data_IF_496967966095
#
_entry.id   IF_496967966095
#
_cell.length_a   1.000
_cell.length_b   1.000
_cell.length_c   1.000
_cell.angle_alpha   90.00
_cell.angle_beta   90.00
_cell.angle_gamma   90.00
#
_symmetry.space_group_name_H-M   'P 1'
#
loop_
_entity.id
_entity.type
_entity.pdbx_description
1 polymer ?
#
# COMPACT_ATOMS: atom_id res chain seq x y z
N UNK A 1 -9.82 -3.99 11.46
CA UNK A 1 -8.42 -4.21 10.34
C UNK A 1 -8.07 -2.44 10.46
N UNK A 2 -6.78 -1.51 11.09
CA UNK A 2 -6.62 -0.63 10.97
C UNK A 2 -6.05 -0.45 9.82
N UNK A 3 -6.54 0.86 9.02
CA UNK A 3 -5.56 1.51 8.11
C UNK A 3 -4.09 2.04 8.27
N UNK A 4 -3.27 2.33 7.33
CA UNK A 4 -2.34 2.69 7.72
C UNK A 4 -1.90 4.32 8.28
N UNK A 5 -0.86 4.23 8.91
CA UNK A 5 -1.28 5.83 9.34
C UNK A 5 -1.05 6.46 8.65
N UNK A 6 -1.65 8.00 8.49
CA UNK A 6 -1.56 9.17 7.19
C UNK A 6 -0.64 9.74 6.72
N UNK A 7 0.99 9.22 8.00
CA UNK A 7 2.60 9.73 6.61
C UNK A 7 2.48 8.76 5.83
N UNK A 8 2.46 7.26 6.51
CA UNK A 8 2.41 5.94 4.86
C UNK A 8 1.54 6.18 4.18
N UNK A 9 -0.29 6.72 4.73
CA UNK A 9 -1.00 6.84 2.86
C UNK A 9 -0.43 8.00 2.19
N UNK A 10 0.17 9.23 2.98
CA UNK A 10 0.30 10.37 2.42
C UNK A 10 1.83 10.06 1.10
N UNK A 11 2.83 8.80 1.99
CA UNK A 11 3.93 8.27 0.84
C UNK A 11 3.47 7.66 -0.32
N UNK A 12 2.45 6.77 0.25
CA UNK A 12 1.93 5.78 -0.66
C UNK A 12 1.19 7.00 -1.71
N UNK A 13 0.72 7.75 -1.42
CA UNK A 13 -0.02 8.30 -2.74
C UNK A 13 0.89 9.16 -3.59
N UNK A 14 2.11 9.65 -2.81
CA UNK A 14 2.96 10.36 -3.59
C UNK A 14 3.64 9.83 -4.77
N UNK A 15 3.63 9.09 -4.05
CA UNK A 15 4.96 7.62 -4.65
C UNK A 15 4.11 7.04 -6.28
N UNK A 16 2.56 6.46 -5.54
CA UNK A 16 1.57 6.04 -6.69
C UNK A 16 1.46 7.36 -7.84
N UNK A 17 1.18 8.84 -7.60
CA UNK A 17 1.44 9.56 -8.72
C UNK A 17 2.87 9.98 -9.65
N UNK A 18 3.79 9.40 -8.39
CA UNK A 18 5.07 9.68 -9.19
C UNK A 18 5.06 8.29 -10.85
N UNK A 19 5.01 7.06 -10.09
CA UNK A 19 4.65 5.98 -10.47
C UNK A 19 3.85 5.85 -11.92
N UNK A 20 3.01 6.72 -11.63
CA UNK A 20 1.81 7.20 -12.61
C UNK A 20 2.33 8.17 -14.03
N UNK A 21 3.20 8.65 -13.41
CA UNK A 21 4.47 10.13 -14.46
C UNK A 21 5.01 9.04 -15.16
N UNK A 22 5.39 7.95 -14.74
CA UNK A 22 6.43 7.11 -15.43
C UNK A 22 5.88 6.27 -15.76
N UNK A 23 4.52 6.11 -16.20
CA UNK A 23 3.97 5.05 -17.18
C UNK A 23 3.55 3.87 -16.29
N UNK A 24 3.38 3.34 -15.31
CA UNK A 24 2.73 2.54 -14.64
C UNK A 24 1.58 1.90 -14.97
N UNK A 25 0.95 1.54 -15.94
CA UNK A 25 0.00 1.68 -16.23
C UNK A 25 -0.58 0.21 -16.69
N UNK A 26 -1.09 -0.69 -16.03
CA UNK A 26 -1.56 -2.04 -16.26
C UNK A 26 -2.14 -2.19 -17.64
N UNK A 27 -0.93 -3.30 -18.83
CA UNK A 27 -1.31 -3.07 -19.62
C UNK A 27 -2.70 -4.69 -19.69
N UNK A 28 -3.06 -5.15 -19.04
CA UNK A 28 -4.34 -6.15 -19.23
C UNK A 28 -4.95 -6.12 -18.19
N UNK A 29 -5.34 -4.60 -17.47
CA UNK A 29 -6.03 -4.41 -16.40
C UNK A 29 -5.77 -5.43 -15.01
N UNK A 30 -6.74 -5.72 -13.97
CA UNK A 30 -6.01 -6.54 -12.77
C UNK A 30 -6.17 -7.81 -13.34
N UNK A 31 -5.07 -8.14 -13.19
CA UNK A 31 -4.39 -9.41 -13.19
C UNK A 31 -4.78 -10.42 -12.20
N UNK A 32 -5.74 -11.43 -12.41
CA UNK A 32 -6.07 -12.22 -11.69
C UNK A 32 -5.45 -14.39 -11.16
N UNK A 33 -5.27 -14.66 -10.54
CA UNK A 33 -4.90 -16.10 -10.31
C UNK A 33 -5.69 -17.44 -10.74
N UNK A 34 -6.07 -17.02 -11.86
CA UNK A 34 -6.51 -17.75 -12.78
C UNK A 34 -6.88 -18.60 -14.01
N UNK A 35 -6.93 -19.24 -15.07
CA UNK A 35 -6.24 -19.63 -16.29
C UNK A 35 -6.71 -18.83 -17.63
N UNK A 36 -7.38 -17.57 -17.13
CA UNK A 36 -7.48 -16.54 -18.14
C UNK A 36 -6.36 -15.73 -18.57
N UNK A 37 -5.58 -15.29 -16.89
CA UNK A 37 -4.24 -15.04 -16.84
C UNK A 37 -3.07 -15.69 -17.02
N UNK A 38 -3.15 -16.96 -16.14
CA UNK A 38 -2.11 -18.24 -16.87
C UNK A 38 -2.53 -19.52 -16.96
N UNK A 39 -2.91 -19.31 -18.11
CA UNK A 39 -2.95 -20.29 -18.76
C UNK A 39 -1.89 -21.82 -18.48
N UNK A 40 -0.70 -21.59 -18.44
CA UNK A 40 -0.12 -22.52 -18.74
C UNK A 40 0.49 -23.09 -17.55
N UNK A 41 0.33 -24.47 -17.63
CA UNK A 41 0.37 -26.16 -16.65
C UNK A 41 1.69 -25.41 -16.20
N UNK A 42 1.81 -25.86 -14.87
CA UNK A 42 2.79 -25.44 -13.97
C UNK A 42 3.53 -26.89 -13.47
N UNK A 43 4.29 -27.65 -13.79
CA UNK A 43 5.55 -28.53 -13.44
C UNK A 43 6.61 -28.09 -12.34
N UNK A 44 6.80 -26.91 -11.88
CA UNK A 44 8.07 -26.49 -11.74
C UNK A 44 9.37 -27.03 -12.31
N UNK A 45 9.66 -27.27 -13.59
CA UNK A 45 10.24 -27.31 -14.67
C UNK A 45 10.93 -26.09 -15.07
N UNK A 46 12.45 -25.70 -15.23
CA UNK A 46 12.72 -24.77 -15.26
C UNK A 46 11.95 -23.86 -16.78
N UNK A 47 11.61 -25.15 -17.90
CA UNK A 47 10.75 -24.19 -18.80
C UNK A 47 9.53 -23.86 -18.19
N UNK A 48 8.80 -24.61 -17.51
CA UNK A 48 7.44 -23.76 -16.47
C UNK A 48 8.17 -22.44 -15.89
N UNK A 49 8.87 -22.47 -15.20
CA UNK A 49 8.92 -21.16 -14.27
C UNK A 49 9.47 -19.94 -15.83
N UNK A 50 10.42 -20.25 -17.00
CA UNK A 50 10.54 -18.91 -17.42
C UNK A 50 9.50 -18.76 -18.64
N UNK A 51 8.28 -20.10 -18.67
CA UNK A 51 6.99 -19.69 -19.08
C UNK A 51 6.02 -18.76 -18.63
N UNK A 52 6.25 -18.61 -16.99
CA UNK A 52 5.69 -18.29 -16.45
C UNK A 52 6.20 -16.63 -15.95
N UNK A 53 7.75 -16.43 -15.91
CA UNK A 53 8.09 -15.35 -15.84
C UNK A 53 7.74 -14.55 -16.95
N UNK A 54 7.81 -14.96 -18.70
CA UNK A 54 7.53 -14.16 -19.63
C UNK A 54 5.83 -14.20 -19.52
N UNK A 55 4.99 -14.80 -18.88
CA UNK A 55 3.53 -14.39 -18.81
C UNK A 55 3.65 -13.16 -17.96
N UNK A 56 4.17 -12.92 -16.88
CA UNK A 56 4.16 -11.83 -15.83
C UNK A 56 4.85 -10.60 -16.55
N UNK A 57 5.80 -10.29 -17.57
CA UNK A 57 6.76 -9.62 -18.43
C UNK A 57 5.23 -9.11 -19.25
N UNK A 58 4.73 -10.02 -20.31
CA UNK A 58 3.78 -9.48 -21.25
C UNK A 58 2.69 -9.00 -20.77
N UNK A 59 2.16 -9.20 -18.72
CA UNK A 59 0.73 -8.49 -18.49
C UNK A 59 1.12 -7.28 -18.27
N UNK A 60 2.86 -6.99 -17.79
CA UNK A 60 3.46 -5.68 -17.79
C UNK A 60 3.79 -4.56 -18.98
N UNK A 61 3.56 -5.10 -20.22
CA UNK A 61 4.20 -5.10 -21.29
C UNK A 61 5.87 -4.83 -21.35
N UNK A 62 6.63 -5.42 -20.64
CA UNK A 62 7.83 -5.99 -20.55
C UNK A 62 8.45 -6.90 -21.15
N UNK A 63 7.87 -8.12 -22.24
CA UNK A 63 8.34 -9.12 -22.88
C UNK A 63 9.53 -8.93 -23.80
N UNK A 64 9.94 -7.49 -23.82
CA UNK A 64 11.22 -6.97 -25.40
C UNK A 64 12.28 -7.81 -23.96
N UNK A 65 12.60 -7.26 -22.91
CA UNK A 65 13.32 -7.42 -21.78
C UNK A 65 14.04 -9.07 -21.73
N UNK A 66 15.52 -9.23 -21.86
CA UNK A 66 15.62 -11.02 -21.87
C UNK A 66 16.03 -11.29 -20.45
N UNK A 67 16.07 -11.53 -20.03
CA UNK A 67 15.71 -12.41 -18.55
C UNK A 67 16.36 -13.55 -18.68
N UNK A 68 17.09 -13.90 -17.81
CA UNK A 68 18.21 -14.93 -17.03
C UNK A 68 17.26 -15.51 -15.82
N UNK A 69 16.87 -16.66 -15.83
CA UNK A 69 16.59 -17.16 -14.42
C UNK A 69 18.13 -17.64 -13.65
N UNK A 70 17.95 -17.93 -12.65
CA UNK A 70 18.46 -18.55 -11.53
C UNK A 70 18.31 -18.93 -10.54
N UNK A 71 18.60 -20.68 -10.24
CA UNK A 71 17.53 -21.02 -9.39
C UNK A 71 18.93 -21.51 -8.20
N UNK A 72 18.41 -21.09 -6.64
CA UNK A 72 19.92 -21.08 -5.88
C UNK A 72 19.35 -22.00 -4.79
N UNK A 73 19.97 -23.25 -4.63
CA UNK A 73 19.70 -23.92 -3.60
C UNK A 73 20.34 -23.51 -1.99
N UNK A 74 19.75 -23.69 -0.64
CA UNK A 74 20.48 -23.20 0.44
C UNK A 74 21.44 -23.81 0.48
N UNK A 75 22.03 -24.57 0.06
CA UNK A 75 24.05 -25.06 0.04
C UNK A 75 24.90 -23.76 -1.22
N UNK A 76 24.14 -22.69 -1.56
CA UNK A 76 24.72 -21.88 -2.63
C UNK A 76 24.99 -22.16 -3.75
N UNK A 77 24.57 -23.64 -4.27
CA UNK A 77 24.50 -23.65 -5.73
C UNK A 77 23.47 -23.17 -6.68
N UNK A 78 24.09 -22.38 -8.05
CA UNK A 78 22.92 -21.83 -8.13
C UNK A 78 22.92 -22.39 -9.71
N UNK A 79 21.53 -23.06 -10.34
CA UNK A 79 21.92 -23.88 -11.61
C UNK A 79 20.67 -22.47 -12.40
N UNK A 80 21.60 -22.25 -13.68
CA UNK A 80 20.98 -21.17 -14.62
C UNK A 80 20.34 -21.59 -15.52
N UNK A 81 19.00 -20.99 -15.70
CA UNK A 81 17.65 -21.70 -16.50
C UNK A 81 17.67 -20.17 -17.56
N UNK A 82 18.61 -20.43 -18.43
CA UNK A 82 18.23 -19.65 -19.54
C UNK A 82 17.26 -19.71 -20.50
N UNK A 83 16.81 -18.60 -20.87
CA UNK A 83 15.25 -18.64 -21.49
C UNK A 83 15.63 -18.24 -23.36
N UNK A 84 17.16 -18.29 -23.78
CA UNK A 84 17.28 -17.62 -24.70
C UNK A 84 17.89 -19.46 -25.61
N UNK A 85 17.28 -19.37 -26.54
CA UNK A 85 17.90 -21.11 -27.32
C UNK A 85 19.42 -20.96 -27.76
N UNK A 86 20.09 -21.35 -27.06
CA UNK A 86 21.40 -21.58 -27.40
C UNK A 86 22.43 -20.50 -26.36
N UNK A 87 22.63 -21.82 -25.77
CA UNK A 87 24.60 -21.68 -24.49
C UNK A 87 24.75 -22.30 -23.55
N UNK A 88 25.03 -23.40 -23.03
CA UNK A 88 25.57 -24.08 -22.38
C UNK A 88 26.41 -23.54 -21.38
N UNK A 89 27.03 -22.64 -20.77
CA UNK A 89 27.76 -21.78 -20.05
C UNK A 89 28.04 -21.66 -18.44
N UNK A 90 27.30 -22.57 -18.21
CA UNK A 90 27.55 -22.11 -16.47
C UNK A 90 29.16 -21.73 -15.58
N UNK A 91 28.64 -20.36 -15.21
CA UNK A 91 30.10 -19.61 -14.53
C UNK A 91 29.30 -20.25 -13.58
N UNK A 92 30.38 -20.13 -12.68
CA UNK A 92 30.09 -20.42 -10.84
C UNK A 92 29.84 -18.77 -10.17
N UNK A 93 28.55 -19.24 -9.56
CA UNK A 93 28.06 -17.75 -9.30
C UNK A 93 28.21 -17.58 -7.84
N UNK A 94 28.47 -16.56 -7.07
CA UNK A 94 29.25 -15.89 -5.71
C UNK A 94 27.54 -16.14 -4.85
N UNK A 95 28.20 -16.37 -3.59
CA UNK A 95 27.00 -16.77 -2.83
C UNK A 95 25.95 -15.42 -1.75
N UNK A 96 26.63 -14.56 -2.61
CA UNK A 96 25.62 -13.20 -2.39
C UNK A 96 25.06 -12.25 -4.10
N UNK A 97 23.69 -13.02 -4.36
CA UNK A 97 23.40 -13.08 -5.59
C UNK A 97 21.91 -12.05 -5.19
N UNK A 98 22.25 -10.90 -5.90
CA UNK A 98 21.03 -9.49 -5.73
C UNK A 98 20.17 -10.61 -6.31
N UNK A 99 18.87 -10.01 -5.92
CA UNK A 99 17.54 -11.01 -6.45
C UNK A 99 17.23 -10.43 -7.56
N UNK A 100 17.51 -9.07 -7.93
CA UNK A 100 17.54 -8.75 -9.88
C UNK A 100 18.37 -8.08 -9.82
N UNK A 101 19.32 -8.45 -10.85
CA UNK A 101 20.37 -7.62 -11.37
C UNK A 101 20.25 -7.35 -12.81
N UNK A 102 21.21 -6.50 -13.68
CA UNK A 102 21.12 -5.67 -14.53
C UNK A 102 22.45 -6.24 -15.28
N UNK A 103 22.13 -6.58 -16.27
CA UNK A 103 23.30 -7.32 -16.95
C UNK A 103 24.45 -6.35 -18.23
N UNK A 104 25.50 -6.74 -18.28
CA UNK A 104 26.16 -5.72 -18.92
C UNK A 104 25.83 -5.56 -20.66
N UNK A 105 24.63 -6.53 -21.25
CA UNK A 105 24.22 -6.40 -22.26
C UNK A 105 22.89 -5.97 -22.56
N UNK A 106 22.49 -5.44 -21.44
CA UNK A 106 20.72 -4.78 -21.16
C UNK A 106 19.97 -5.66 -20.75
N UNK A 107 20.05 -7.26 -20.39
CA UNK A 107 18.96 -7.83 -19.62
C UNK A 107 19.07 -7.91 -18.22
N UNK A 108 18.49 -8.70 -17.72
CA UNK A 108 18.03 -9.07 -16.71
C UNK A 108 18.90 -10.36 -15.84
N UNK A 109 19.47 -10.56 -14.37
CA UNK A 109 19.04 -12.18 -14.24
C UNK A 109 17.86 -11.55 -12.97
N UNK A 110 17.54 -12.90 -12.78
CA UNK A 110 16.52 -12.76 -11.77
C UNK A 110 16.58 -14.30 -10.85
N UNK A 111 17.11 -13.90 -9.52
CA UNK A 111 17.58 -15.79 -8.80
C UNK A 111 16.61 -15.25 -7.97
N UNK A 112 15.73 -16.87 -8.00
CA UNK A 112 14.93 -17.52 -7.26
C UNK A 112 15.60 -18.54 -6.57
N UNK A 113 14.61 -18.73 -5.39
CA UNK A 113 15.21 -19.88 -4.27
C UNK A 113 14.49 -21.34 -4.99
N UNK A 114 14.92 -22.26 -4.48
CA UNK A 114 14.30 -23.85 -4.96
C UNK A 114 13.47 -23.64 -3.84
N UNK A 115 13.20 -23.26 -2.99
CA UNK A 115 11.86 -22.90 -2.11
C UNK A 115 10.60 -22.45 -2.38
N UNK A 116 10.95 -21.44 -3.24
CA UNK A 116 10.07 -20.65 -3.85
C UNK A 116 9.69 -21.16 -5.14
N UNK A 117 9.60 -22.09 -5.65
CA UNK A 117 9.44 -22.55 -6.87
C UNK A 117 8.23 -23.95 -6.55
N UNK A 118 7.99 -24.01 -4.96
CA UNK A 118 6.94 -24.87 -4.51
C UNK A 118 6.36 -24.74 -3.79
N UNK A 119 5.94 -23.33 -3.72
CA UNK A 119 4.97 -22.22 -3.47
C UNK A 119 3.97 -21.45 -4.24
N UNK A 120 3.31 -21.68 -5.33
CA UNK A 120 2.57 -21.03 -6.11
C UNK A 120 2.22 -19.26 -5.73
N UNK A 121 1.81 -18.76 -4.99
CA UNK A 121 2.08 -17.16 -4.15
C UNK A 121 3.26 -16.87 -4.03
N UNK A 122 4.10 -17.72 -3.60
CA UNK A 122 5.62 -17.18 -2.90
C UNK A 122 6.38 -16.68 -4.55
N UNK A 123 6.28 -17.59 -5.54
CA UNK A 123 6.85 -17.59 -6.74
C UNK A 123 6.33 -16.87 -7.32
N UNK A 124 4.95 -16.65 -7.78
CA UNK A 124 4.36 -15.22 -8.52
C UNK A 124 4.88 -13.97 -8.00
N UNK A 125 4.80 -13.86 -6.27
CA UNK A 125 5.21 -12.90 -5.97
C UNK A 125 6.42 -11.94 -5.72
N UNK A 126 7.61 -13.15 -6.02
CA UNK A 126 8.43 -12.96 -6.37
C UNK A 126 8.75 -12.43 -8.00
N UNK A 127 8.06 -12.99 -8.68
CA UNK A 127 8.54 -13.03 -10.27
C UNK A 127 7.72 -11.50 -10.57
N UNK A 128 6.64 -11.17 -10.26
CA UNK A 128 6.26 -10.06 -10.35
C UNK A 128 7.18 -8.72 -9.85
N UNK A 129 7.38 -8.64 -8.45
CA UNK A 129 8.40 -8.14 -7.72
C UNK A 129 9.61 -7.87 -8.99
N UNK A 130 10.19 -8.59 -9.35
CA UNK A 130 11.16 -8.60 -10.62
C UNK A 130 10.77 -7.41 -11.65
N UNK A 131 9.75 -8.18 -12.00
CA UNK A 131 8.81 -7.43 -13.17
C UNK A 131 9.16 -5.79 -13.05
N UNK A 132 8.85 -5.84 -11.94
CA UNK A 132 8.59 -4.18 -11.28
C UNK A 132 9.63 -3.61 -11.06
N UNK A 133 10.72 -4.39 -10.36
CA UNK A 133 11.87 -4.04 -10.62
C UNK A 133 12.70 -3.63 -11.50
N UNK A 134 12.32 -4.06 -13.09
CA UNK A 134 12.31 -3.65 -14.01
C UNK A 134 11.66 -2.54 -14.52
N UNK A 135 10.53 -2.81 -14.61
CA UNK A 135 9.97 -1.13 -14.55
C UNK A 135 10.52 -0.12 -14.38
N UNK A 136 11.08 0.01 -12.75
CA UNK A 136 11.43 1.40 -12.15
C UNK A 136 12.95 1.22 -12.44
N UNK A 137 13.81 0.60 -13.12
CA UNK A 137 14.68 0.56 -13.35
C UNK A 137 14.92 1.37 -15.06
N UNK A 138 14.22 0.78 -16.01
CA UNK A 138 14.01 1.13 -17.33
C UNK A 138 13.43 2.67 -17.36
N UNK A 139 12.51 2.82 -16.75
CA UNK A 139 11.91 4.16 -16.26
C UNK A 139 12.73 5.46 -15.21
N UNK A 140 13.53 4.58 -15.54
CA UNK A 140 14.33 5.87 -14.35
C UNK A 140 14.21 6.00 -12.78
N UNK A 141 12.72 5.40 -12.84
CA UNK A 141 11.65 6.18 -11.42
C UNK A 141 12.68 5.98 -9.98
N UNK A 142 13.58 4.79 -10.19
CA UNK A 142 14.82 5.00 -8.80
C UNK A 142 15.57 6.08 -8.56
N UNK A 143 15.42 6.62 -9.60
CA UNK A 143 16.38 8.15 -9.37
C UNK A 143 15.46 9.30 -8.78
N UNK A 144 14.01 9.36 -8.29
CA UNK A 144 13.35 9.82 -7.75
C UNK A 144 13.32 9.59 -6.55
N UNK A 145 13.26 8.61 -6.05
CA UNK A 145 13.20 7.56 -4.72
C UNK A 145 14.93 7.68 -4.09
N UNK A 146 14.70 7.51 -2.78
CA UNK A 146 15.79 7.46 -1.40
C UNK A 146 15.55 6.38 -1.44
N UNK A 147 16.75 6.39 -1.33
CA UNK A 147 17.49 4.42 -0.73
C UNK A 147 16.00 3.61 -0.10
N UNK A 148 15.99 3.84 1.25
CA UNK A 148 14.79 3.36 2.03
C UNK A 148 13.44 3.10 0.85
N UNK A 149 13.40 4.02 -0.04
CA UNK A 149 11.42 3.86 -0.53
C UNK A 149 11.97 3.00 -1.25
N UNK A 150 13.01 2.03 -2.33
CA UNK A 150 13.28 1.71 -3.25
C UNK A 150 12.22 0.40 -3.25
N UNK A 151 12.76 -0.38 -2.25
CA UNK A 151 12.28 -1.94 -1.92
C UNK A 151 10.78 -2.11 -1.85
N UNK A 152 10.20 -1.11 -0.99
CA UNK A 152 8.15 -0.56 -0.91
C UNK A 152 7.88 -0.41 -2.29
N UNK A 153 8.69 1.03 -3.21
CA UNK A 153 7.79 1.15 -4.10
C UNK A 153 7.91 0.27 -5.46
N UNK A 154 9.00 -0.86 -5.44
CA UNK A 154 8.75 -1.72 -6.10
C UNK A 154 7.49 -2.68 -6.12
N UNK A 155 6.89 -2.63 -4.91
CA UNK A 155 5.45 -3.47 -4.62
C UNK A 155 4.57 -2.62 -5.01
N UNK A 156 4.44 -0.99 -4.61
CA UNK A 156 3.50 -0.03 -5.23
C UNK A 156 3.55 -0.23 -6.87
N UNK A 157 5.20 -0.46 -7.46
CA UNK A 157 4.74 -0.34 -8.87
C UNK A 157 4.10 -1.79 -9.39
N UNK A 158 4.40 -2.92 -8.12
CA UNK A 158 3.17 -3.89 -9.10
C UNK A 158 1.83 -3.96 -8.92
N UNK A 159 1.39 -3.29 -7.63
CA UNK A 159 -0.15 -2.74 -8.00
C UNK A 159 -0.36 -2.16 -8.74
N UNK A 160 0.27 -0.74 -9.49
CA UNK A 160 0.05 -0.18 -10.25
C UNK A 160 -0.28 -0.80 -11.97
N UNK A 161 1.13 -1.71 -11.73
CA UNK A 161 1.28 -2.43 -12.82
C UNK A 161 -0.08 -3.43 -13.38
N UNK A 162 -0.92 -3.89 -12.48
CA UNK A 162 -1.73 -4.76 -12.30
C UNK A 162 -2.10 -5.81 -11.46
N UNK A 163 -0.63 -5.82 -10.70
CA UNK A 163 -0.63 -7.14 -9.45
C UNK A 163 -1.33 -7.29 -8.62
N UNK A 164 -1.83 -6.13 -7.92
CA UNK A 164 -2.33 -5.93 -6.58
C UNK A 164 -2.65 -6.97 -5.98
N UNK A 165 -3.44 -7.86 -6.52
CA UNK A 165 -4.13 -9.21 -6.12
C UNK A 165 -2.82 -10.15 -5.59
N UNK A 166 -2.08 -10.27 -6.34
CA UNK A 166 -0.70 -11.16 -5.88
C UNK A 166 0.22 -10.65 -5.37
N UNK A 167 0.65 -9.82 -5.28
CA UNK A 167 1.78 -9.15 -4.25
C UNK A 167 0.65 -8.65 -3.00
N UNK A 168 -0.74 -8.57 -2.55
CA UNK A 168 -1.30 -8.55 -1.41
C UNK A 168 -1.42 -9.75 -1.16
N UNK A 169 -1.52 -10.56 -1.72
CA UNK A 169 -1.71 -12.25 -1.05
C UNK A 169 -0.40 -12.83 -0.65
N UNK A 170 0.98 -12.60 -1.39
CA UNK A 170 1.99 -12.77 -1.21
C UNK A 170 2.58 -11.95 0.14
N UNK A 171 1.79 -11.08 0.48
CA UNK A 171 1.91 -9.90 1.90
C UNK A 171 2.11 -10.77 2.95
N UNK A 172 1.19 -11.57 3.17
CA UNK A 172 0.70 -12.73 4.29
C UNK A 172 0.76 -13.51 4.03
N UNK A 173 1.50 -14.47 4.36
CA UNK A 173 1.82 -15.92 4.25
C UNK A 173 1.71 -16.78 5.69
N UNK A 174 1.06 -17.36 5.88
CA UNK A 174 1.24 -18.23 7.05
C UNK A 174 1.63 -19.66 7.10
N UNK A 175 2.69 -20.08 7.39
CA UNK A 175 3.05 -21.18 8.14
C UNK A 175 3.22 -21.88 8.97
N UNK A 176 2.84 -23.92 8.85
CA UNK A 176 2.72 -24.10 10.13
C UNK A 176 4.17 -25.14 10.42
N UNK A 177 5.00 -24.98 11.77
CA UNK A 177 5.91 -25.31 11.40
C UNK A 177 5.62 -26.66 12.84
N UNK A 178 6.34 -27.14 13.17
CA UNK A 178 6.64 -27.79 14.45
C UNK A 178 6.62 -26.62 15.69
N UNK A 179 7.39 -25.51 15.47
CA UNK A 179 7.20 -24.55 16.35
C UNK A 179 6.00 -24.00 16.51
N UNK A 180 4.65 -24.08 15.83
CA UNK A 180 3.97 -23.17 15.91
C UNK A 180 3.40 -22.43 14.86
N UNK A 181 2.38 -21.56 14.82
CA UNK A 181 2.19 -20.61 13.45
C UNK A 181 3.73 -19.86 12.98
N UNK A 182 3.78 -19.31 11.99
CA UNK A 182 4.79 -18.44 11.79
C UNK A 182 4.53 -17.43 10.66
N UNK A 183 4.25 -16.01 10.64
CA UNK A 183 3.94 -15.22 9.61
C UNK A 183 5.18 -15.15 8.88
N UNK A 184 4.80 -15.19 7.17
CA UNK A 184 6.19 -14.58 6.27
C UNK A 184 5.43 -13.67 5.24
N UNK A 185 6.32 -12.66 4.87
CA UNK A 185 5.76 -12.03 3.53
C UNK A 185 7.23 -11.87 2.80
N UNK A 186 6.85 -12.03 1.64
CA UNK A 186 7.56 -12.06 -0.17
C UNK A 186 7.32 -10.74 -0.31
N UNK A 187 6.62 -9.87 0.32
CA UNK A 187 6.67 -8.21 -0.20
C UNK A 187 7.62 -7.88 0.96
N UNK A 188 8.12 -6.26 1.01
CA UNK A 188 8.56 -5.26 1.56
C UNK A 188 7.75 -4.54 2.17
N UNK A 189 6.73 -3.90 1.93
CA UNK A 189 5.07 -3.61 1.74
C UNK A 189 4.41 -4.33 2.88
N UNK A 190 3.57 -4.63 4.01
CA UNK A 190 3.05 -4.79 4.57
C UNK A 190 1.35 -4.78 3.82
N UNK A 191 0.84 -5.73 4.72
CA UNK A 191 -0.22 -6.12 3.70
C UNK A 191 -1.93 -5.15 3.91
N UNK A 192 -1.55 -4.01 5.10
CA UNK A 192 -2.51 -2.95 5.36
C UNK A 192 -2.08 -1.74 3.78
N UNK A 193 -0.83 -1.92 3.25
CA UNK A 193 -0.40 -0.44 2.63
C UNK A 193 -0.77 -1.13 1.43
N UNK A 194 -0.59 -2.51 1.29
CA UNK A 194 -0.90 -3.12 -0.55
C UNK A 194 -1.99 -3.13 -0.66
N UNK A 195 -3.07 -3.78 0.33
CA UNK A 195 -4.59 -3.53 0.10
C UNK A 195 -4.93 -2.15 0.38
N UNK A 196 -4.54 -1.16 0.60
CA UNK A 196 -4.77 0.23 0.35
C UNK A 196 -4.33 0.34 -1.37
N UNK A 197 -2.74 0.40 -1.49
CA UNK A 197 -2.73 0.39 -3.13
C UNK A 197 -3.55 -0.41 -3.87
N UNK A 198 -4.03 -1.58 -3.82
CA UNK A 198 -5.02 -2.36 -4.67
C UNK A 198 -6.37 -1.74 -4.81
N UNK A 199 -6.89 -0.64 -3.45
CA UNK A 199 -8.13 -0.18 -3.47
C UNK A 199 -7.62 1.11 -4.02
N UNK A 200 -7.00 2.00 -4.11
CA UNK A 200 -6.76 2.93 -4.56
C UNK A 200 -6.76 2.99 -6.17
N UNK A 201 -5.69 1.73 -6.77
CA UNK A 201 -5.90 1.31 -7.88
C UNK A 201 -7.25 0.71 -8.59
N UNK A 202 -8.18 -0.03 -7.46
CA UNK A 202 -9.41 -0.51 -8.32
C UNK A 202 -10.12 1.06 -8.96
N UNK A 203 -9.68 1.96 -7.78
CA UNK A 203 -10.51 2.95 -7.72
C UNK A 203 -10.48 4.10 -9.12
N UNK A 204 -9.03 4.15 -9.47
CA UNK A 204 -8.73 4.86 -10.57
C UNK A 204 -8.33 4.09 -11.85
N UNK A 205 -8.51 2.91 -12.16
CA UNK A 205 -8.91 1.93 -13.18
C UNK A 205 -10.44 1.41 -13.83
N UNK A 206 -11.18 1.86 -12.48
CA UNK A 206 -13.06 1.50 -12.50
C UNK A 206 -13.13 0.18 -12.28
N UNK A 207 -12.01 -1.12 -11.53
CA UNK A 207 -12.71 -2.15 -11.52
C UNK A 207 -13.50 -2.34 -10.33
N UNK A 208 -14.24 -3.12 -10.15
CA UNK A 208 -15.15 -3.27 -9.02
C UNK A 208 -14.61 -3.98 -7.91
N UNK A 209 -14.58 -3.53 -6.77
CA UNK A 209 -13.81 -4.40 -5.54
C UNK A 209 -13.71 -5.61 -5.80
N UNK A 210 -15.57 -5.99 -6.26
CA UNK A 210 -15.78 -7.60 -5.41
C UNK A 210 -14.74 -8.16 -6.68
N UNK A 211 -14.26 -7.83 -7.57
CA UNK A 211 -13.35 -8.51 -8.92
C UNK A 211 -11.86 -8.49 -8.03
N UNK A 212 -11.56 -7.86 -7.00
CA UNK A 212 -10.69 -8.27 -6.30
C UNK A 212 -10.70 -8.90 -5.08
N UNK A 213 -11.48 -8.49 -4.29
CA UNK A 213 -11.17 -9.24 -3.23
C UNK A 213 -12.13 -10.61 -3.37
N UNK A 214 -12.37 -11.26 -5.18
CA UNK A 214 -12.93 -12.35 -4.72
C UNK A 214 -11.81 -13.47 -4.99
N UNK A 215 -10.77 -12.71 -4.69
CA UNK A 215 -9.15 -13.57 -5.11
C UNK A 215 -8.54 -13.43 -3.84
N UNK A 216 -8.10 -12.68 -2.94
CA UNK A 216 -7.55 -11.95 -1.86
C UNK A 216 -8.13 -13.21 -0.83
N UNK A 217 -6.75 -13.63 -0.17
CA UNK A 217 -6.63 -14.62 1.26
C UNK A 217 -7.29 -13.38 2.20
N UNK A 218 -7.77 -14.28 2.99
CA UNK A 218 -8.61 -13.77 4.40
C UNK A 218 -8.21 -12.39 4.46
N UNK A 219 -6.96 -12.58 5.33
CA UNK A 219 -5.88 -11.33 6.16
C UNK A 219 -6.26 -10.29 4.76
N UNK A 220 -5.28 -10.23 3.74
CA UNK A 220 -5.61 -9.44 2.66
C UNK A 220 -6.81 -9.12 2.20
N UNK A 221 -7.82 -9.78 2.65
CA UNK A 221 -9.07 -9.24 1.87
C UNK A 221 -9.84 -8.36 2.88
N UNK A 222 -9.80 -8.83 3.99
CA UNK A 222 -10.28 -7.70 4.98
C UNK A 222 -9.76 -6.21 5.39
N UNK A 223 -8.08 -6.11 5.09
CA UNK A 223 -7.40 -4.85 4.61
C UNK A 223 -8.09 -4.26 3.65
N UNK A 224 -8.08 -4.96 2.89
CA UNK A 224 -8.85 -4.49 1.08
C UNK A 224 -9.94 -3.91 1.72
N UNK A 225 -10.86 -4.87 2.16
CA UNK A 225 -12.47 -4.49 2.49
C UNK A 225 -12.45 -2.30 2.90
N UNK A 226 -11.52 -2.90 4.02
CA UNK A 226 -11.58 -1.44 4.54
C UNK A 226 -11.17 -0.32 4.09
N UNK A 227 -9.82 -0.56 3.31
CA UNK A 227 -9.08 0.09 2.14
C UNK A 227 -10.06 0.66 0.97
N UNK A 228 -11.32 -0.15 0.75
CA UNK A 228 -11.85 0.00 -0.43
C UNK A 228 -13.48 1.47 -0.27
N UNK A 229 -13.37 1.04 1.31
CA UNK A 229 -14.35 1.78 1.68
C UNK A 229 -13.71 3.66 1.96
N UNK A 230 -12.21 3.36 2.56
CA UNK A 230 -11.64 4.31 2.57
C UNK A 230 -11.36 5.12 0.98
N UNK A 231 -11.02 4.27 -0.17
CA UNK A 231 -10.19 5.27 -1.12
C UNK A 231 -11.38 5.62 -1.98
N UNK A 232 -13.01 4.81 -1.54
CA UNK A 232 -14.66 4.91 -2.06
C UNK A 232 -14.65 6.51 -1.35
N UNK A 233 -14.40 7.30 0.04
CA UNK A 233 -14.73 8.08 0.85
C UNK A 233 -14.43 9.13 0.45
N UNK A 234 -12.87 8.43 -0.42
CA UNK A 234 -11.50 9.71 -0.66
C UNK A 234 -11.48 10.18 -2.61
N UNK A 235 -12.25 9.65 -3.28
CA UNK A 235 -12.61 9.41 -4.71
C UNK A 235 -11.82 11.13 -5.42
N UNK A 236 -12.67 12.29 -4.27
CA UNK A 236 -11.95 13.19 -5.44
C UNK A 236 -10.25 13.38 -5.44
N UNK A 237 -9.77 12.89 -4.23
CA UNK A 237 -8.51 12.63 -3.98
C UNK A 237 -7.74 11.63 -4.83
N UNK A 238 -7.95 10.26 -4.81
CA UNK A 238 -7.67 9.13 -5.71
C UNK A 238 -8.11 9.64 -7.43
N UNK A 239 -8.89 10.61 -7.97
CA UNK A 239 -8.55 11.20 -8.92
C UNK A 239 -7.47 12.71 -9.59
N UNK A 240 -7.39 13.19 -7.98
CA UNK A 240 -6.22 13.97 -8.10
C UNK A 240 -4.63 13.39 -8.55
N UNK A 241 -4.59 12.26 -8.34
CA UNK A 241 -3.15 11.33 -8.71
C UNK A 241 -2.81 11.23 -10.08
N UNK A 242 -4.08 11.14 -10.71
CA UNK A 242 -3.88 11.72 -12.47
C UNK A 242 -4.20 13.05 -12.48
N UNK A 243 -4.91 13.97 -12.01
CA UNK A 243 -5.51 14.63 -12.73
C UNK A 243 -4.62 16.02 -12.39
N UNK A 244 -3.76 16.48 -11.40
CA UNK A 244 -3.04 16.88 -10.82
C UNK A 244 -1.93 16.32 -9.71
N UNK A 245 -1.14 15.28 -10.63
CA UNK A 245 -0.09 14.81 -9.60
C UNK A 245 0.73 15.58 -9.30
N UNK A 246 1.00 17.00 -9.26
CA UNK A 246 1.95 17.88 -8.88
C UNK A 246 1.51 18.39 -7.69
N UNK A 247 0.30 18.74 -7.48
CA UNK A 247 -0.50 18.92 -5.98
C UNK A 247 -0.20 17.58 -5.15
N UNK A 248 -0.18 16.43 -6.00
CA UNK A 248 0.14 15.50 -4.66
C UNK A 248 1.51 15.36 -4.26
N UNK A 249 2.65 15.79 -4.90
CA UNK A 249 3.99 15.95 -4.98
C UNK A 249 4.32 16.94 -3.91
N UNK A 250 3.53 18.26 -4.16
CA UNK A 250 3.69 19.39 -2.82
C UNK A 250 2.52 19.24 -1.70
N UNK A 251 2.02 17.77 -1.27
CA UNK A 251 1.22 17.64 -0.27
C UNK A 251 0.30 18.91 -0.08
N UNK A 252 -0.57 18.98 -1.19
CA UNK A 252 -1.30 20.05 -1.46
C UNK A 252 -2.59 19.57 -1.49
N UNK A 253 -3.08 18.62 0.00
CA UNK A 253 -4.30 17.78 -0.33
C UNK A 253 -4.73 17.16 0.88
N UNK A 254 -5.85 17.07 1.52
CA UNK A 254 -6.59 16.75 2.55
C UNK A 254 -7.13 15.48 2.72
N UNK A 255 -6.42 14.48 3.27
CA UNK A 255 -7.24 13.33 3.31
C UNK A 255 -8.37 13.34 3.97
N UNK A 256 -9.25 12.80 3.67
CA UNK A 256 -10.94 12.86 4.12
C UNK A 256 -11.32 11.60 5.36
N UNK A 257 -11.99 12.13 6.29
CA UNK A 257 -12.32 10.76 7.32
C UNK A 257 -12.74 9.37 6.50
N UNK A 258 -12.74 8.48 7.11
CA UNK A 258 -13.31 6.57 6.18
C UNK A 258 -14.20 7.48 6.98
N UNK A 259 -15.56 7.53 5.84
CA UNK A 259 -17.02 7.43 6.23
C UNK A 259 -17.39 6.27 6.01
N UNK A 260 -17.82 4.84 6.88
CA UNK A 260 -18.31 3.85 6.85
C UNK A 260 -19.71 4.44 5.69
N UNK A 261 -19.57 3.15 5.09
CA UNK A 261 -21.13 3.97 3.92
C UNK A 261 -22.62 3.43 4.83
N UNK A 262 -22.75 2.84 5.71
CA UNK A 262 -23.58 3.34 7.10
C UNK A 262 -23.85 4.39 7.84
N UNK A 263 -22.56 5.14 8.05
CA UNK A 263 -22.82 6.19 8.45
C UNK A 263 -23.23 7.49 7.10
N UNK A 264 -23.21 6.74 5.68
CA UNK A 264 -23.54 8.07 4.92
C UNK A 264 -25.29 8.00 4.56
N UNK A 265 -25.42 6.47 4.80
CA UNK A 265 -27.01 6.07 4.42
C UNK A 265 -27.60 6.52 5.30
N UNK A 266 -27.37 6.39 6.60
CA UNK A 266 -27.91 6.66 7.77
C UNK A 266 -27.75 7.86 8.47
N UNK A 267 -26.88 9.69 7.43
CA UNK A 267 -26.57 10.46 8.04
C UNK A 267 -25.95 10.70 9.59
N UNK A 268 -25.62 9.50 10.01
CA UNK A 268 -24.99 9.85 10.94
C UNK A 268 -23.69 10.21 11.13
N UNK A 269 -22.95 11.19 11.28
CA UNK A 269 -21.99 11.74 10.52
C UNK A 269 -21.55 13.31 10.33
N UNK A 270 -22.90 13.78 9.76
CA UNK A 270 -22.67 15.65 10.10
C UNK A 270 -21.97 16.27 11.06
N UNK A 271 -20.72 15.75 11.28
CA UNK A 271 -19.58 16.67 12.39
C UNK A 271 -19.84 18.02 11.45
N UNK A 272 -20.19 18.76 12.40
CA UNK A 272 -20.05 20.28 11.39
C UNK A 272 -18.99 20.78 11.21
N UNK A 273 -18.81 21.60 10.53
CA UNK A 273 -17.38 22.01 9.96
C UNK A 273 -16.34 22.28 11.16
N UNK A 274 -15.23 21.87 11.04
CA UNK A 274 -14.35 22.32 12.52
C UNK A 274 -14.04 23.90 12.38
N UNK A 275 -14.42 24.46 13.53
CA UNK A 275 -14.36 25.75 13.69
C UNK A 275 -12.93 26.26 13.16
N UNK A 276 -12.97 27.30 12.54
CA UNK A 276 -11.10 27.80 12.37
C UNK A 276 -11.32 28.40 13.90
N UNK A 277 -10.03 29.01 13.62
CA UNK A 277 -9.47 30.07 15.12
C UNK A 277 -10.72 31.22 14.78
N UNK A 278 -10.11 31.77 13.37
CA UNK A 278 -11.11 32.78 13.17
C UNK A 278 -12.60 33.05 13.47
N UNK A 279 -13.31 31.69 13.33
CA UNK A 279 -14.71 31.67 13.88
C UNK A 279 -14.51 31.59 15.29
N UNK A 280 -13.98 31.07 16.02
CA UNK A 280 -13.84 30.88 17.69
C UNK A 280 -13.62 32.72 17.50
N UNK A 281 -12.92 33.49 17.02
CA UNK A 281 -12.53 34.52 17.93
C UNK A 281 -13.38 35.73 17.04
N UNK A 282 -14.34 35.30 16.10
CA UNK A 282 -15.57 35.64 15.79
C UNK A 282 -16.71 35.73 16.60
N UNK A 283 -16.64 34.68 17.60
CA UNK A 283 -17.84 34.18 18.86
C UNK A 283 -17.43 34.73 19.76
N UNK A 284 -16.19 35.10 20.21
CA UNK A 284 -15.75 35.77 21.13
C UNK A 284 -15.85 37.20 21.09
N UNK A 285 -15.51 37.75 20.02
CA UNK A 285 -15.52 39.00 19.52
C UNK A 285 -17.59 39.29 20.25
N UNK A 286 -18.41 39.06 19.92
CA UNK A 286 -19.80 39.25 19.43
C UNK A 286 -20.24 38.80 20.87
N UNK A 287 -19.92 37.44 21.86
CA UNK A 287 -19.89 37.86 23.11
C UNK A 287 -19.69 38.73 23.89
N UNK A 288 -17.93 39.20 23.90
CA UNK A 288 -17.82 40.53 24.41
C UNK A 288 -18.77 41.65 24.20
N UNK A 289 -19.11 42.02 22.89
CA UNK A 289 -20.19 42.83 22.46
C UNK A 289 -21.60 42.90 23.19
N UNK A 290 -21.59 42.12 23.22
CA UNK A 290 -22.87 41.41 24.14
C UNK A 290 -23.05 41.69 26.14
N UNK A 291 -21.70 41.72 26.46
CA UNK A 291 -21.53 42.23 27.58
C UNK A 291 -21.60 43.55 28.00
N UNK A 292 -20.94 44.30 26.77
CA UNK A 292 -21.12 45.79 26.55
C UNK A 292 -22.45 46.41 26.47
N UNK A 293 -23.33 45.46 25.68
CA UNK A 293 -24.22 46.19 25.67
C UNK A 293 -25.12 46.00 26.96
N UNK A 294 -25.21 44.98 27.76
CA UNK A 294 -25.93 44.57 28.59
C UNK A 294 -25.66 44.49 30.37
N UNK A 295 -25.35 45.80 30.20
CA UNK A 295 -24.98 46.40 31.87
C UNK A 295 -26.60 46.81 32.78
N UNK A 296 -27.30 45.83 32.70
CA UNK A 296 -28.71 46.12 33.04
C UNK A 296 -29.98 44.68 32.78
N UNK A 297 -29.38 44.00 34.16
CA UNK A 297 -29.94 42.57 34.28
C UNK A 297 -28.90 41.52 34.70
N UNK A 298 -28.33 41.81 35.80
CA UNK A 298 -27.75 40.65 36.13
C UNK A 298 -28.37 39.90 36.54
N UNK A 299 -28.29 38.20 36.44
CA UNK A 299 -29.25 37.50 36.99
C UNK A 299 -28.38 36.97 37.86
N UNK A 300 -28.93 36.34 38.99
CA UNK A 300 -27.69 35.34 40.09
C UNK A 300 -27.57 34.22 39.24
N UNK A 301 -26.11 34.31 39.87
CA UNK A 301 -25.22 32.99 39.49
C UNK A 301 -26.10 31.60 40.12
N UNK A 302 -26.55 30.69 38.73
CA UNK A 302 -27.68 29.57 39.51
C UNK A 302 -26.15 28.84 40.16
N UNK A 303 -26.67 28.35 41.65
CA UNK A 303 -25.70 27.54 42.17
C UNK A 303 -25.49 26.45 41.95
N UNK A 304 -24.37 26.12 41.90
CA UNK A 304 -23.34 25.01 41.25
C UNK A 304 -24.05 23.85 42.11
N UNK A 305 -24.32 22.38 40.95
CA UNK A 305 -24.62 21.02 41.46
C UNK A 305 -23.69 20.62 42.50
N UNK A 306 -24.09 20.44 43.47
CA UNK A 306 -23.08 19.92 44.56
C UNK A 306 -22.02 18.48 43.91
N UNK A 307 -22.86 17.77 43.06
CA UNK A 307 -21.84 17.07 42.56
C UNK A 307 -20.49 17.07 41.86
N UNK A 308 -20.69 18.30 40.99
CA UNK A 308 -19.67 19.35 40.57
C UNK A 308 -18.96 20.12 41.37
N UNK A 309 -19.42 20.56 42.46
CA UNK A 309 -18.26 21.27 43.50
C UNK A 309 -17.22 20.17 43.91
N UNK A 310 -17.76 19.03 44.35
CA UNK A 310 -17.10 17.78 44.94
C UNK A 310 -15.97 17.40 43.99
N UNK A 311 -16.11 17.26 42.46
CA UNK A 311 -15.07 16.93 41.80
C UNK A 311 -14.41 18.21 41.58
N UNK A 312 -14.74 19.12 41.71
CA UNK A 312 -13.76 20.32 41.36
C UNK A 312 -12.69 20.54 42.91
N UNK A 313 -13.09 20.25 44.49
CA UNK A 313 -12.36 20.52 45.07
C UNK A 313 -11.08 19.11 45.16
N UNK A 314 -11.71 17.69 44.60
CA UNK A 314 -10.91 17.20 44.52
C UNK A 314 -9.79 16.84 43.04
N UNK A 315 -9.98 17.52 42.59
CA UNK A 315 -9.55 18.42 41.08
C UNK A 315 -8.20 19.33 41.86
N UNK A 316 -8.75 20.22 42.85
CA UNK A 316 -7.56 21.11 43.30
C UNK A 316 -7.03 20.75 44.41
N UNK A 317 -7.40 19.68 45.10
CA UNK A 317 -6.62 18.85 45.67
C UNK A 317 -5.25 17.92 45.41
N UNK A 318 -5.74 17.02 44.54
CA UNK A 318 -4.28 16.17 43.22
C UNK A 318 -3.76 17.60 42.38
N UNK A 319 -3.96 18.87 42.11
CA UNK A 319 -3.07 19.64 42.04
C UNK A 319 -2.30 20.10 43.05
N UNK A 320 -2.65 20.47 44.08
CA UNK A 320 -2.02 21.17 45.30
C UNK A 320 -1.22 20.01 45.81
N UNK A 321 -1.51 18.65 45.54
CA UNK A 321 -0.65 17.45 45.94
C UNK A 321 0.77 17.19 44.90
N UNK A 322 0.29 17.90 43.41
CA UNK A 322 1.44 17.69 42.16
C UNK A 322 2.36 18.67 42.29
N UNK A 323 1.97 20.38 42.71
CA UNK A 323 2.67 21.22 43.07
C UNK A 323 3.51 21.41 44.21
N UNK A 324 3.48 20.55 45.48
CA UNK A 324 4.09 20.76 46.57
C UNK A 324 5.30 19.93 46.88
N UNK A 325 5.80 18.88 46.16
CA UNK A 325 6.68 18.05 45.63
C UNK A 325 8.42 18.56 44.72
#
# INVERSE_FOLDING_TARGET
>A
MDLPDESQIRWILRTIAALLQHGAEPVHGLVQPTTEFFPDPYDGSPKAVAALMLRVQEHAGLQDLEVELAVVTPEGQASTVSCSSGACGGMPLSTKLERVARRDDGGYRVALSAGELRNPTVLTTALVRAVSFMFLSEACAFDELVPPDREPAVDLAAVMLGFGVLVANGSYLYAKGCGGVQVHSATKMPVDELALALAVYCRLHGVPDRIAARHLDVTPRAHFDESAVWASSNAALVRMLRAAPERIAADDFVIGASRSWLARALGLGKRRPSRTPEDDLRELERALSRVDEGAAGAARPRPLDESKAKELAEIRALVDESLGS
#
